data_IF_050005394531
#
_entry.id   IF_050005394531
#
_cell.length_a   1.000
_cell.length_b   1.000
_cell.length_c   1.000
_cell.angle_alpha   90.00
_cell.angle_beta   90.00
_cell.angle_gamma   90.00
#
_symmetry.space_group_name_H-M   'P 1'
#
loop_
_entity.id
_entity.type
_entity.pdbx_description
1 polymer ?
#
# COMPACT_ATOMS: atom_id res chain seq x y z
N UNK A 1 14.92 -16.15 -47.80
CA UNK A 1 14.89 -15.76 -46.13
C UNK A 1 14.42 -13.59 -45.89
N UNK A 2 12.97 -13.70 -45.46
CA UNK A 2 13.22 -12.38 -45.34
C UNK A 2 12.71 -12.04 -43.69
N UNK A 3 14.05 -11.42 -43.07
CA UNK A 3 14.18 -11.12 -41.79
C UNK A 3 13.58 -10.20 -41.50
N UNK A 4 11.64 -10.11 -40.79
CA UNK A 4 11.26 -9.18 -40.28
C UNK A 4 11.60 -8.58 -39.22
N UNK A 5 12.18 -7.56 -39.41
CA UNK A 5 12.71 -6.56 -38.24
C UNK A 5 11.31 -6.04 -37.56
N UNK A 6 11.05 -6.72 -36.15
CA UNK A 6 9.99 -6.30 -34.77
C UNK A 6 10.67 -4.45 -34.80
N UNK A 7 9.44 -3.75 -35.03
CA UNK A 7 9.85 -2.47 -34.58
C UNK A 7 10.01 -2.66 -32.86
N UNK A 8 11.70 -2.17 -32.88
CA UNK A 8 11.92 -1.88 -31.19
C UNK A 8 11.04 -0.75 -30.53
N UNK A 9 9.77 -1.27 -30.00
CA UNK A 9 8.92 -0.14 -28.73
C UNK A 9 9.83 0.21 -28.02
N UNK A 10 10.16 1.36 -28.44
CA UNK A 10 11.52 2.11 -27.37
C UNK A 10 10.27 2.78 -26.08
N UNK A 11 9.78 2.08 -25.37
CA UNK A 11 9.31 2.61 -23.85
C UNK A 11 10.09 3.30 -23.60
N UNK A 12 9.58 4.61 -23.57
CA UNK A 12 10.14 5.86 -22.71
C UNK A 12 9.91 5.64 -21.19
N UNK A 13 10.56 5.52 -20.41
CA UNK A 13 10.82 5.41 -18.91
C UNK A 13 9.86 6.59 -18.59
N UNK A 14 8.80 6.55 -17.52
CA UNK A 14 8.11 7.24 -17.27
C UNK A 14 8.92 8.30 -16.19
N UNK A 15 9.01 9.48 -15.96
CA UNK A 15 9.59 10.07 -15.10
C UNK A 15 8.61 10.66 -13.68
N UNK A 16 8.75 9.23 -13.14
CA UNK A 16 8.10 9.62 -11.85
C UNK A 16 8.26 10.65 -10.58
N UNK A 17 9.22 11.67 -10.96
CA UNK A 17 8.97 12.31 -9.86
C UNK A 17 8.69 13.99 -10.66
N UNK A 18 8.61 13.82 -11.66
CA UNK A 18 8.23 15.05 -12.87
C UNK A 18 6.48 14.80 -12.21
N UNK A 19 5.98 13.66 -12.40
CA UNK A 19 4.62 13.03 -12.30
C UNK A 19 4.03 13.72 -10.27
N UNK A 20 5.12 13.42 -9.84
CA UNK A 20 5.04 13.90 -8.19
C UNK A 20 4.81 15.38 -7.87
N UNK A 21 5.84 16.02 -8.96
CA UNK A 21 6.10 17.35 -8.98
C UNK A 21 4.84 18.17 -9.81
N UNK A 22 3.76 17.35 -10.64
CA UNK A 22 2.62 17.98 -11.32
C UNK A 22 2.05 17.75 -10.27
N UNK A 23 1.72 17.11 -9.68
CA UNK A 23 0.26 16.65 -8.26
C UNK A 23 1.32 17.76 -7.07
N UNK A 24 2.17 17.90 -6.84
CA UNK A 24 2.44 18.15 -5.37
C UNK A 24 1.50 20.29 -5.34
N UNK A 25 1.16 20.77 -6.02
CA UNK A 25 0.79 22.00 -5.67
C UNK A 25 -0.36 21.83 -5.37
N UNK A 26 -1.21 21.06 -5.72
CA UNK A 26 -2.82 20.53 -5.44
C UNK A 26 -2.71 19.49 -3.87
N UNK A 27 -1.49 19.17 -3.65
CA UNK A 27 -1.82 18.21 -2.23
C UNK A 27 -1.26 19.10 -1.25
N UNK A 28 -0.64 20.54 -1.65
CA UNK A 28 -0.12 21.38 -0.78
C UNK A 28 -1.04 22.13 -0.14
N UNK A 29 -2.18 22.66 -1.58
CA UNK A 29 -3.19 23.86 -0.96
C UNK A 29 -4.01 23.24 0.20
N UNK A 30 -4.21 21.78 0.68
CA UNK A 30 -5.03 21.42 1.58
C UNK A 30 -3.90 20.88 3.18
N UNK A 31 -2.57 20.66 2.97
CA UNK A 31 -2.31 20.21 3.78
C UNK A 31 -2.15 20.34 5.43
N UNK A 32 -2.31 21.72 5.30
CA UNK A 32 -1.72 22.79 6.53
C UNK A 32 -3.72 22.66 7.20
N UNK A 33 -4.63 22.25 6.75
CA UNK A 33 -5.87 22.34 7.30
C UNK A 33 -5.97 20.74 7.83
N UNK A 34 -5.35 19.98 7.11
CA UNK A 34 -5.48 18.55 7.13
C UNK A 34 -4.81 18.29 8.82
N UNK A 35 -3.49 18.76 8.66
CA UNK A 35 -2.82 18.44 9.70
C UNK A 35 -3.26 19.26 11.05
N UNK A 36 -3.87 20.29 10.57
CA UNK A 36 -4.96 21.12 12.18
C UNK A 36 -6.13 19.85 12.17
N UNK A 37 -6.85 19.25 11.08
CA UNK A 37 -7.96 18.32 11.47
C UNK A 37 -7.76 17.14 11.87
N UNK A 38 -6.19 16.51 11.99
CA UNK A 38 -6.14 15.18 11.86
C UNK A 38 -6.76 14.29 10.37
N UNK A 39 -7.40 14.68 9.56
CA UNK A 39 -8.17 14.34 8.11
C UNK A 39 -7.36 13.54 7.28
N UNK A 40 -7.49 12.08 6.99
CA UNK A 40 -6.56 11.77 5.87
C UNK A 40 -7.22 12.62 4.82
N UNK A 41 -6.68 13.06 3.20
CA UNK A 41 -7.08 12.97 2.17
C UNK A 41 -7.39 11.95 1.25
N UNK A 42 -8.62 11.76 1.09
CA UNK A 42 -9.02 11.09 0.44
C UNK A 42 -8.91 11.84 -1.34
N UNK A 43 -8.80 13.06 -1.12
CA UNK A 43 -8.71 13.62 -2.47
C UNK A 43 -7.15 13.35 -3.51
N UNK A 44 -6.03 13.09 -1.92
CA UNK A 44 -4.62 13.13 -2.38
C UNK A 44 -4.35 12.08 -2.62
N UNK A 45 -5.25 10.69 -2.19
CA UNK A 45 -4.84 9.22 -2.45
C UNK A 45 -5.84 9.01 -4.12
N UNK A 46 -6.99 9.70 -4.07
CA UNK A 46 -7.52 9.58 -5.43
C UNK A 46 -6.66 10.11 -6.66
N UNK A 47 -5.98 11.35 -6.27
CA UNK A 47 -5.07 12.03 -7.08
C UNK A 47 -3.51 11.16 -7.07
N UNK A 48 -3.44 10.32 -6.42
CA UNK A 48 -2.02 9.32 -6.75
C UNK A 48 -2.71 8.26 -7.52
N UNK A 49 -3.68 7.91 -7.29
CA UNK A 49 -4.34 6.81 -7.98
C UNK A 49 -3.83 6.93 -9.80
N UNK A 50 -4.93 7.89 -9.79
CA UNK A 50 -5.59 8.74 -10.64
C UNK A 50 -3.65 8.90 -11.50
N UNK A 51 -2.95 9.22 -10.72
CA UNK A 51 -1.63 9.97 -12.15
C UNK A 51 -0.69 8.24 -11.84
N UNK A 52 -1.11 6.87 -11.38
CA UNK A 52 -0.62 5.99 -11.39
C UNK A 52 0.81 5.91 -10.26
N UNK A 53 1.21 6.65 -9.63
CA UNK A 53 1.95 6.38 -8.52
C UNK A 53 1.77 5.41 -7.62
N UNK A 54 0.48 5.22 -7.29
CA UNK A 54 0.44 3.90 -6.56
C UNK A 54 0.95 3.01 -7.01
N UNK A 55 0.40 2.56 -8.85
CA UNK A 55 1.31 1.49 -9.30
C UNK A 55 2.57 1.22 -10.10
N UNK A 56 3.37 3.00 -9.80
CA UNK A 56 4.58 2.61 -10.08
C UNK A 56 5.63 1.72 -10.18
N UNK A 57 5.62 0.90 -8.68
CA UNK A 57 6.48 -0.06 -8.63
C UNK A 57 6.13 -1.57 -9.59
N UNK A 58 5.03 -1.39 -9.54
CA UNK A 58 4.62 -3.12 -10.18
C UNK A 58 4.81 -3.18 -11.25
N UNK A 59 5.87 -4.28 -12.00
CA UNK A 59 6.05 -4.75 -12.94
C UNK A 59 5.81 -4.24 -14.38
N UNK A 60 6.27 -3.94 -15.25
CA UNK A 60 5.40 -3.42 -16.59
C UNK A 60 5.00 -4.59 -16.89
N UNK A 61 5.54 -5.42 -17.03
CA UNK A 61 4.56 -6.97 -17.21
C UNK A 61 3.16 -7.30 -16.71
N UNK A 62 2.47 -6.61 -15.62
CA UNK A 62 1.58 -6.78 -14.86
C UNK A 62 0.92 -5.05 -14.68
N UNK A 63 1.48 -4.19 -16.07
CA UNK A 63 0.74 -3.52 -16.54
C UNK A 63 0.99 -2.09 -15.44
N UNK A 64 1.98 -2.25 -14.30
CA UNK A 64 2.58 -0.99 -13.14
C UNK A 64 3.82 -0.38 -14.43
N UNK A 65 4.49 0.93 -13.57
CA UNK A 65 5.03 1.61 -14.09
C UNK A 65 6.46 1.02 -13.96
N UNK A 66 6.84 -0.34 -13.50
CA UNK A 66 8.30 -0.53 -13.53
C UNK A 66 9.67 0.63 -12.72
N UNK A 67 8.99 1.48 -12.05
CA UNK A 67 10.13 2.38 -11.12
C UNK A 67 10.95 1.24 -10.27
N UNK A 68 12.02 1.65 -10.05
CA UNK A 68 12.72 1.07 -9.11
C UNK A 68 12.93 2.41 -7.58
N UNK A 69 13.53 1.44 -6.50
CA UNK A 69 13.43 1.60 -5.43
C UNK A 69 13.89 3.33 -5.60
N UNK A 70 14.72 3.64 -6.46
CA UNK A 70 15.58 4.86 -6.52
C UNK A 70 14.90 6.15 -6.53
N UNK A 71 14.10 5.82 -7.88
CA UNK A 71 13.26 6.41 -8.32
C UNK A 71 11.77 6.88 -7.68
N UNK A 72 11.25 5.75 -7.01
CA UNK A 72 9.97 6.17 -5.60
C UNK A 72 10.53 6.66 -4.83
N UNK A 73 11.80 6.68 -4.26
CA UNK A 73 12.81 7.11 -3.20
C UNK A 73 12.56 9.26 -3.65
N UNK A 74 12.84 9.41 -4.96
CA UNK A 74 12.78 10.65 -5.36
C UNK A 74 10.94 11.35 -5.52
N UNK A 75 9.93 9.86 -5.76
CA UNK A 75 8.21 10.41 -5.40
C UNK A 75 7.91 10.63 -4.47
N UNK A 76 9.00 10.28 -3.22
CA UNK A 76 8.35 10.57 -1.85
C UNK A 76 8.79 11.69 -1.70
N UNK A 77 10.12 12.20 -1.95
CA UNK A 77 10.65 13.14 -1.43
C UNK A 77 10.45 13.94 -1.80
N UNK A 78 10.16 14.33 -3.12
CA UNK A 78 9.21 15.14 -3.76
C UNK A 78 8.06 15.68 -3.35
N UNK A 79 7.04 14.68 -3.14
CA UNK A 79 5.54 14.70 -2.54
C UNK A 79 5.46 15.23 -1.21
N UNK A 80 6.53 14.70 -0.44
CA UNK A 80 7.09 15.61 0.90
C UNK A 80 7.04 16.69 1.36
N UNK A 81 8.01 17.32 0.06
CA UNK A 81 7.89 19.03 0.15
C UNK A 81 6.53 19.35 -0.03
N UNK A 82 5.70 19.24 -0.33
CA UNK A 82 4.10 19.42 -0.37
C UNK A 82 3.34 18.85 0.95
N UNK A 83 3.20 18.14 0.88
CA UNK A 83 2.73 17.35 1.75
C UNK A 83 2.98 15.92 2.09
N UNK A 84 3.80 16.43 3.70
CA UNK A 84 4.45 15.18 4.08
C UNK A 84 3.61 13.87 5.00
N UNK A 85 2.41 14.40 4.93
CA UNK A 85 1.37 12.89 5.99
C UNK A 85 0.80 12.38 4.90
N UNK A 86 0.38 12.84 3.32
CA UNK A 86 0.35 12.16 2.57
C UNK A 86 1.90 11.56 2.20
N UNK A 87 2.93 11.77 1.61
CA UNK A 87 4.02 11.05 1.28
C UNK A 87 4.14 9.96 2.24
N UNK A 88 4.06 10.49 3.44
CA UNK A 88 4.31 9.02 4.78
C UNK A 88 3.77 7.85 4.67
N UNK A 89 2.13 8.32 4.37
CA UNK A 89 0.94 7.20 4.10
C UNK A 89 1.26 6.69 2.78
N UNK A 90 1.62 7.18 1.84
CA UNK A 90 2.00 6.52 0.57
C UNK A 90 3.25 5.43 0.79
N UNK A 91 4.27 5.96 1.75
CA UNK A 91 5.76 4.93 1.93
C UNK A 91 5.19 4.00 2.55
N UNK A 92 4.23 3.83 3.31
CA UNK A 92 2.85 2.42 4.34
C UNK A 92 3.27 1.59 2.82
N UNK A 93 2.31 2.00 2.18
CA UNK A 93 1.82 1.08 0.65
C UNK A 93 2.89 0.57 -0.26
N UNK A 94 3.50 2.26 -0.41
CA UNK A 94 4.96 1.68 -1.64
C UNK A 94 6.25 0.54 -0.88
N UNK A 95 6.90 0.44 0.73
CA UNK A 95 7.52 -1.33 0.72
C UNK A 95 6.15 -2.02 0.70
N UNK A 96 5.38 -2.37 0.91
CA UNK A 96 4.75 -3.45 1.02
C UNK A 96 4.72 -3.60 -0.70
N UNK A 97 4.58 -3.13 -1.78
CA UNK A 97 3.90 -3.06 -3.14
C UNK A 97 6.27 -3.62 -3.10
N UNK A 98 7.06 -2.92 -2.86
CA UNK A 98 7.95 -3.24 -3.01
C UNK A 98 8.68 -4.56 -2.56
N UNK A 99 7.97 -4.84 -1.58
CA UNK A 99 8.28 -6.43 -1.03
C UNK A 99 7.46 -7.49 -1.66
N UNK A 100 6.54 -7.44 -2.43
CA UNK A 100 6.17 -8.13 -3.22
C UNK A 100 6.82 -8.05 -4.99
N UNK A 101 7.21 -7.02 -5.35
CA UNK A 101 8.00 -6.58 -6.24
C UNK A 101 9.64 -7.51 -5.95
N UNK A 102 10.25 -7.76 -4.69
CA UNK A 102 11.51 -8.31 -4.49
C UNK A 102 10.97 -9.96 -4.45
N UNK A 103 9.44 -10.35 -4.19
CA UNK A 103 9.21 -12.01 -3.91
C UNK A 103 8.74 -12.61 -4.99
N UNK A 104 8.37 -11.59 -6.38
CA UNK A 104 8.50 -11.80 -7.61
C UNK A 104 9.77 -11.94 -8.45
N UNK A 105 10.89 -11.00 -8.28
CA UNK A 105 11.77 -11.03 -8.25
C UNK A 105 12.70 -12.64 -7.99
N UNK A 106 12.27 -12.89 -6.85
CA UNK A 106 12.83 -14.42 -5.98
C UNK A 106 12.21 -15.37 -6.97
N UNK A 107 11.43 -15.79 -8.14
CA UNK A 107 10.81 -16.96 -8.35
C UNK A 107 9.10 -17.04 -7.15
N UNK A 108 8.62 -16.21 -6.06
CA UNK A 108 7.58 -16.21 -5.36
C UNK A 108 6.39 -15.33 -6.43
N UNK A 109 5.30 -16.54 -6.27
CA UNK A 109 3.95 -15.46 -7.02
C UNK A 109 3.60 -14.35 -6.28
N UNK A 110 3.20 -13.01 -7.02
CA UNK A 110 2.84 -11.79 -6.71
C UNK A 110 1.65 -11.56 -7.24
N UNK A 111 1.38 -11.88 -8.50
CA UNK A 111 0.54 -11.58 -9.67
C UNK A 111 -0.85 -11.04 -9.04
N UNK A 112 -1.70 -11.67 -7.74
CA UNK A 112 -2.87 -11.18 -7.01
C UNK A 112 -2.57 -9.88 -6.70
N UNK A 113 -1.68 -10.13 -6.30
CA UNK A 113 -1.11 -8.41 -5.40
C UNK A 113 -1.04 -7.28 -5.73
N UNK A 114 -0.32 -7.55 -7.18
CA UNK A 114 -0.12 -6.97 -9.06
C UNK A 114 -1.24 -6.42 -9.20
N UNK A 115 -2.24 -7.78 -9.56
CA UNK A 115 -4.12 -7.38 -9.86
C UNK A 115 -4.54 -6.37 -9.31
N UNK A 116 -4.89 -6.37 -7.74
CA UNK A 116 -4.96 -5.64 -7.14
C UNK A 116 -4.60 -4.21 -7.12
N UNK A 117 -3.58 -4.06 -7.10
CA UNK A 117 -2.56 -3.01 -7.27
C UNK A 117 -2.85 -1.81 -8.41
N UNK A 118 -2.92 -2.70 -9.48
CA UNK A 118 -3.64 -2.08 -10.97
C UNK A 118 -4.75 -1.76 -11.06
N UNK A 119 -5.50 -3.28 -11.56
CA UNK A 119 -6.40 -3.44 -12.05
C UNK A 119 -7.71 -2.67 -10.75
N UNK A 120 -7.72 -2.91 -9.63
CA UNK A 120 -8.60 -2.30 -8.69
C UNK A 120 -7.76 -1.30 -8.16
N UNK A 121 -6.99 -0.63 -8.56
CA UNK A 121 -6.79 0.84 -7.55
C UNK A 121 -6.33 0.63 -6.42
N UNK A 122 -6.09 -0.16 -5.66
CA UNK A 122 -5.48 -0.90 -4.11
C UNK A 122 -4.65 -0.32 -3.50
N UNK A 123 -5.30 0.62 -2.46
CA UNK A 123 -4.36 0.74 -1.71
C UNK A 123 -3.59 -0.37 -0.54
N UNK A 124 -2.30 -0.41 -0.34
CA UNK A 124 -2.04 -1.42 0.78
C UNK A 124 -1.72 -0.86 1.80
N UNK A 125 -2.41 -1.41 3.14
CA UNK A 125 -2.31 -1.07 4.27
C UNK A 125 -1.41 -1.87 4.79
N UNK A 126 -0.11 -1.48 5.78
CA UNK A 126 1.08 -1.76 6.82
C UNK A 126 0.26 -1.69 8.23
N UNK A 127 0.64 -2.64 8.73
CA UNK A 127 0.22 -3.12 10.22
C UNK A 127 2.25 -2.91 10.49
N UNK A 128 2.11 -1.77 11.89
CA UNK A 128 3.82 -1.23 12.04
C UNK A 128 4.46 -2.73 12.57
N UNK A 129 5.87 -2.73 12.39
CA UNK A 129 7.09 -3.32 12.59
C UNK A 129 6.87 -4.14 13.77
N UNK A 130 6.65 -4.01 14.79
CA UNK A 130 6.63 -4.82 16.05
C UNK A 130 5.14 -5.73 15.78
N UNK A 131 4.62 -5.71 14.47
CA UNK A 131 3.49 -6.75 14.63
C UNK A 131 3.80 -7.48 13.88
N UNK A 132 4.56 -7.43 12.69
CA UNK A 132 5.45 -8.26 12.11
C UNK A 132 6.64 -9.42 12.46
N UNK A 133 7.02 -8.94 13.75
CA UNK A 133 8.13 -9.87 15.03
C UNK A 133 7.08 -10.57 15.71
N UNK A 134 6.28 -9.65 16.55
CA UNK A 134 5.42 -10.60 17.74
C UNK A 134 3.53 -11.07 16.95
N UNK A 135 3.49 -10.64 16.22
CA UNK A 135 2.30 -11.08 15.58
C UNK A 135 0.84 -11.26 16.29
N UNK A 136 0.65 -10.28 16.67
CA UNK A 136 -0.89 -10.10 17.49
C UNK A 136 -2.09 -10.44 16.77
N UNK A 137 -2.83 -10.83 17.90
CA UNK A 137 -3.99 -11.46 16.92
C UNK A 137 -3.83 -13.01 16.83
N UNK A 138 -5.58 -13.47 16.62
CA UNK A 138 -5.54 -14.49 16.17
C UNK A 138 -6.20 -15.11 14.88
N UNK A 139 -6.20 -16.22 14.33
CA UNK A 139 -6.70 -17.15 13.16
C UNK A 139 -7.04 -18.66 13.83
N UNK A 140 -8.38 -18.62 13.44
CA UNK A 140 -8.55 -20.30 13.33
C UNK A 140 -9.29 -20.88 11.85
N UNK A 141 -8.76 -22.02 11.73
CA UNK A 141 -9.43 -22.05 10.01
C UNK A 141 -11.13 -22.58 10.45
N UNK A 142 -11.66 -21.96 9.56
CA UNK A 142 -12.84 -22.20 8.94
C UNK A 142 -12.96 -22.75 7.32
N UNK A 143 -14.36 -23.67 7.11
CA UNK A 143 -14.28 -23.71 6.11
C UNK A 143 -14.26 -22.31 4.84
N UNK A 144 -13.23 -22.70 4.00
CA UNK A 144 -12.87 -21.97 2.77
C UNK A 144 -11.70 -21.54 3.15
N UNK A 145 -11.50 -21.01 4.60
CA UNK A 145 -10.42 -20.06 4.79
C UNK A 145 -10.00 -20.19 6.49
N UNK A 146 -9.74 -18.74 6.64
CA UNK A 146 -9.52 -18.28 7.97
C UNK A 146 -10.96 -17.24 8.67
N UNK A 147 -11.33 -17.37 9.93
CA UNK A 147 -11.70 -16.82 10.96
C UNK A 147 -10.87 -15.40 11.50
N UNK A 148 -10.52 -14.26 11.34
CA UNK A 148 -9.17 -13.66 12.01
C UNK A 148 -10.35 -12.75 13.01
N UNK A 149 -9.03 -12.59 14.23
CA UNK A 149 -9.62 -11.21 15.00
C UNK A 149 -8.30 -10.57 15.52
N UNK A 150 -8.07 -9.15 15.28
CA UNK A 150 -7.14 -8.69 15.59
C UNK A 150 -7.42 -7.36 16.15
N UNK A 151 -6.56 -6.65 16.45
CA UNK A 151 -6.39 -5.30 16.58
C UNK A 151 -5.26 -4.79 16.19
N UNK A 152 -4.72 -3.83 14.95
CA UNK A 152 -3.24 -3.51 14.43
C UNK A 152 -3.35 -2.37 14.73
N UNK A 153 -2.49 -1.70 14.99
CA UNK A 153 -1.97 -0.33 15.65
C UNK A 153 -0.10 -0.16 15.45
N UNK A 154 0.49 0.21 14.64
CA UNK A 154 -0.39 1.56 13.82
C UNK A 154 -0.73 0.65 12.54
N UNK A 155 -2.15 1.52 11.73
CA UNK A 155 -2.00 1.06 10.68
C UNK A 155 -2.21 2.39 9.26
N UNK A 156 -1.46 3.09 9.44
CA UNK A 156 -1.25 4.19 8.35
C UNK A 156 -1.79 4.02 6.94
N UNK A 157 -2.73 5.31 6.66
CA UNK A 157 -3.25 4.99 5.87
C UNK A 157 -4.59 4.09 5.49
N UNK A 158 -5.03 3.49 6.39
CA UNK A 158 -6.28 2.53 6.14
C UNK A 158 -7.65 2.79 6.53
N UNK A 159 -7.72 4.27 6.47
CA UNK A 159 -8.90 4.90 5.94
C UNK A 159 -9.17 4.91 4.18
N UNK A 160 -8.13 5.29 3.78
CA UNK A 160 -8.06 5.49 2.09
C UNK A 160 -7.54 3.99 1.90
N UNK A 161 -7.21 3.02 2.78
CA UNK A 161 -6.82 1.52 1.96
C UNK A 161 -8.09 0.85 1.62
N UNK A 162 -7.75 0.04 0.86
CA UNK A 162 -8.37 -1.62 0.35
C UNK A 162 -7.92 -3.13 1.11
N UNK A 163 -6.80 -3.13 1.50
CA UNK A 163 -6.20 -4.13 2.01
C UNK A 163 -5.03 -4.23 2.68
N UNK A 164 -5.53 -4.65 3.91
CA UNK A 164 -4.59 -4.55 4.72
C UNK A 164 -3.67 -6.26 4.76
N UNK A 165 -1.99 -5.76 5.04
CA UNK A 165 -1.27 -7.25 4.56
C UNK A 165 -0.47 -6.80 6.44
N UNK A 166 -1.14 -7.73 6.83
CA UNK A 166 -0.04 -7.83 8.22
C UNK A 166 -0.15 -9.59 8.62
N UNK A 167 0.82 -9.81 9.69
CA UNK A 167 0.44 -11.10 10.38
C UNK A 167 -0.37 -11.41 11.24
N UNK A 168 -0.48 -12.78 11.36
CA UNK A 168 -1.38 -13.19 12.34
C UNK A 168 -1.28 -14.53 13.13
N UNK A 169 -1.07 -14.71 14.34
CA UNK A 169 -1.02 -16.20 14.82
C UNK A 169 -1.84 -17.38 14.55
N UNK A 170 -1.86 -18.16 14.00
CA UNK A 170 -2.63 -19.36 13.66
C UNK A 170 -2.75 -20.42 14.66
N UNK A 171 -3.60 -20.13 15.75
CA UNK A 171 -3.65 -20.73 16.97
C UNK A 171 -3.60 -22.18 16.75
N UNK A 172 -4.60 -22.90 15.79
CA UNK A 172 -5.00 -24.05 15.54
C UNK A 172 -4.04 -24.59 14.82
N UNK A 173 -2.93 -24.77 14.02
CA UNK A 173 -2.49 -25.36 13.39
C UNK A 173 -1.51 -26.38 13.90
N UNK A 174 -1.88 -27.59 13.14
CA UNK A 174 -1.45 -29.17 13.12
C UNK A 174 -0.46 -28.78 13.95
N UNK A 175 0.77 -28.57 13.89
CA UNK A 175 1.97 -28.86 14.76
C UNK A 175 2.51 -27.92 15.56
N UNK A 176 1.83 -26.97 15.94
CA UNK A 176 1.53 -25.74 17.39
C UNK A 176 1.17 -24.66 16.49
N UNK A 177 0.89 -23.10 17.47
CA UNK A 177 0.85 -22.24 16.61
C UNK A 177 2.09 -21.45 15.69
N UNK A 178 1.55 -21.48 14.35
CA UNK A 178 2.10 -20.69 13.18
C UNK A 178 1.78 -19.36 13.47
N UNK A 179 3.18 -18.64 12.65
CA UNK A 179 2.41 -16.90 11.90
C UNK A 179 2.22 -17.26 10.61
N UNK A 180 1.06 -17.00 10.41
CA UNK A 180 0.84 -16.29 8.85
C UNK A 180 0.54 -15.38 8.39
N UNK A 181 1.02 -14.81 6.69
CA UNK A 181 1.45 -13.57 6.54
C UNK A 181 -0.06 -13.36 5.61
N UNK A 182 -1.17 -12.58 5.56
CA UNK A 182 -2.36 -12.50 4.88
C UNK A 182 -2.68 -11.20 4.35
N UNK A 183 -2.97 -11.30 3.64
CA UNK A 183 -3.73 -9.47 3.25
C UNK A 183 -5.15 -9.86 3.01
N UNK A 184 -5.91 -8.76 3.90
CA UNK A 184 -7.13 -8.96 4.22
C UNK A 184 -7.89 -7.84 3.88
N UNK A 185 -9.20 -7.87 2.85
CA UNK A 185 -9.56 -6.96 2.29
C UNK A 185 -10.50 -6.15 2.84
N UNK A 186 -10.36 -4.79 3.15
CA UNK A 186 -10.81 -4.20 4.49
C UNK A 186 -12.17 -3.20 4.34
N UNK A 187 -12.70 -3.56 3.31
CA UNK A 187 -14.38 -3.32 3.07
C UNK A 187 -15.20 -4.53 2.22
N UNK A 188 -14.57 -5.76 2.92
CA UNK A 188 -15.72 -6.81 1.84
C UNK A 188 -16.64 -7.44 3.05
N UNK A 189 -17.22 -6.52 3.94
CA UNK A 189 -18.02 -6.78 5.08
C UNK A 189 -18.46 -5.33 5.48
N UNK A 190 -19.94 -5.34 5.42
CA UNK A 190 -20.39 -4.13 5.80
C UNK A 190 -20.73 -4.64 7.46
N UNK A 191 -20.74 -5.52 7.99
CA UNK A 191 -20.87 -5.86 9.58
C UNK A 191 -19.36 -6.15 10.33
N UNK A 192 -18.56 -5.60 9.35
CA UNK A 192 -16.78 -5.77 10.08
C UNK A 192 -17.19 -4.14 10.63
N UNK A 193 -17.44 -3.85 11.45
CA UNK A 193 -17.63 -2.46 12.56
C UNK A 193 -15.99 -1.77 12.30
N UNK A 194 -15.72 -1.44 11.44
CA UNK A 194 -14.39 -0.03 12.06
C UNK A 194 -14.32 0.73 13.20
N UNK A 195 -14.12 0.45 14.54
CA UNK A 195 -13.74 1.49 15.34
C UNK A 195 -11.69 1.99 14.63
N UNK A 196 -12.42 2.96 14.30
CA UNK A 196 -10.60 4.06 13.98
C UNK A 196 -10.69 4.93 15.50
N UNK A 197 -9.53 4.98 16.02
CA UNK A 197 -9.21 6.28 16.81
C UNK A 197 -7.89 6.93 16.41
N UNK A 198 -8.20 8.16 16.13
CA UNK A 198 -7.15 8.58 16.05
C UNK A 198 -6.11 9.25 16.99
N UNK A 199 -4.76 9.60 16.75
CA UNK A 199 -3.19 9.60 18.25
C UNK A 199 -2.31 9.86 16.98
N UNK A 200 -1.54 10.57 17.75
CA UNK A 200 -1.28 12.08 18.00
C UNK A 200 0.63 12.05 17.00
N UNK A 201 1.02 13.21 16.31
CA UNK A 201 1.76 13.45 15.54
C UNK A 201 1.99 13.19 13.79
N UNK A 202 2.26 14.21 12.82
CA UNK A 202 1.55 14.19 11.62
C UNK A 202 0.14 13.44 11.55
N UNK A 203 -1.07 13.88 12.16
CA UNK A 203 -2.34 13.68 11.89
C UNK A 203 -3.10 13.38 10.84
N UNK A 204 -2.61 13.67 9.76
CA UNK A 204 -3.11 13.48 8.64
C UNK A 204 -2.63 12.37 7.84
N UNK A 205 -1.62 11.19 8.86
CA UNK A 205 -1.25 10.27 7.85
C UNK A 205 -2.58 9.12 8.27
N UNK A 206 -3.43 9.17 9.03
CA UNK A 206 -4.40 8.45 9.21
C UNK A 206 -3.86 7.24 9.88
N UNK A 207 -3.14 7.48 11.39
CA UNK A 207 -2.55 6.73 11.51
C UNK A 207 -3.51 6.58 13.15
N UNK A 208 -4.10 5.52 13.46
CA UNK A 208 -4.65 5.18 14.59
C UNK A 208 -4.06 4.38 15.65
N UNK A 209 -3.40 4.75 16.88
CA UNK A 209 -3.24 4.09 18.26
C UNK A 209 -4.85 3.84 18.93
N UNK A 210 -5.80 3.19 19.12
CA UNK A 210 -7.06 2.66 19.98
C UNK A 210 -6.47 1.68 20.86
#
# INVERSE_FOLDING_TARGET
MTTFAQPETTFTATDWAAVAREIGPALYAEAAERDRTGEISFTAFDTLRTSGITSAMVPVAFGGGGATHAEMGAVLRELASHDPSTAVSLAMHTHLVATQVWRHNHGMDASKVFGRVVGDHAVLVSTGASDWVVSNGSAVRVDGGYRVSARKAPASGCEVGNVVVTSIRWEDAPDGAKVIHCAIPLRADPLCPKSIRFGHRLRAMGSHSG
#
